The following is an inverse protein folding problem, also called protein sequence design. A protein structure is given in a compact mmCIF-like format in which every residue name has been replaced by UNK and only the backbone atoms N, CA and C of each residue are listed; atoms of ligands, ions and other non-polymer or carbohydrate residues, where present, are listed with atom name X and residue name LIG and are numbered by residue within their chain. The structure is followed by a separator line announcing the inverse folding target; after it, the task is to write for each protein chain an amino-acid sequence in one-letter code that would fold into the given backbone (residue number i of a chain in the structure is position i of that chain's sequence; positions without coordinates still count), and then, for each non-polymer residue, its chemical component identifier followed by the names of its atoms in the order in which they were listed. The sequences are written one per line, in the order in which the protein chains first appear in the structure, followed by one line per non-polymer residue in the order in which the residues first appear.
data_IF_847351943305
#
_entry.id   IF_847351943305
#
_cell.length_a   1.000
_cell.length_b   1.000
_cell.length_c   1.000
_cell.angle_alpha   90.00
_cell.angle_beta   90.00
_cell.angle_gamma   90.00
#
_symmetry.space_group_name_H-M   'P 1'
#
loop_
_entity.id
_entity.type
_entity.pdbx_description
1 polymer ?
#
# COMPACT_ATOMS: atom_id res chain seq x y z
N UNK A 1 6.42 -5.88 10.18
CA UNK A 1 5.37 -4.75 11.16
C UNK A 1 4.03 -4.52 9.75
N UNK A 2 3.19 -4.60 10.44
CA UNK A 2 2.13 -4.92 9.96
C UNK A 2 1.11 -3.37 9.26
N UNK A 3 0.79 -2.90 8.34
CA UNK A 3 0.20 -1.64 8.42
C UNK A 3 -1.30 -2.56 7.65
N UNK A 4 -2.12 -1.50 8.46
CA UNK A 4 -3.93 -1.64 8.89
C UNK A 4 -4.46 -0.41 9.08
N UNK A 5 -5.89 -0.46 8.79
CA UNK A 5 -6.80 0.68 8.87
C UNK A 5 -7.46 0.02 10.32
N UNK A 6 -8.02 1.18 10.55
CA UNK A 6 -8.83 0.75 12.40
C UNK A 6 -9.96 0.60 11.81
N UNK A 7 -10.65 0.86 10.99
CA UNK A 7 -12.39 1.32 10.54
C UNK A 7 -12.69 0.89 9.20
N UNK A 8 -13.63 0.69 8.75
CA UNK A 8 -14.24 0.46 7.39
C UNK A 8 -15.13 1.52 6.93
N UNK A 9 -14.80 3.10 7.67
CA UNK A 9 -15.58 4.23 7.22
C UNK A 9 -14.35 4.91 6.39
N UNK A 10 -15.29 5.03 4.64
CA UNK A 10 -14.03 5.36 3.66
C UNK A 10 -13.10 6.35 3.74
N UNK A 11 -13.25 7.42 4.57
CA UNK A 11 -12.49 8.63 4.48
C UNK A 11 -10.83 8.30 5.59
N UNK A 12 -10.85 7.76 6.20
CA UNK A 12 -9.90 7.42 7.21
C UNK A 12 -8.80 6.79 6.28
N UNK A 13 -7.71 7.91 6.30
CA UNK A 13 -6.41 7.61 5.96
C UNK A 13 -5.62 6.99 7.03
N UNK A 14 -4.58 5.82 7.36
CA UNK A 14 -3.82 5.02 8.15
C UNK A 14 -2.46 5.10 7.84
N UNK A 15 -1.74 6.34 8.07
CA UNK A 15 -0.15 6.09 7.41
C UNK A 15 0.67 5.09 8.87
N UNK A 16 1.43 4.52 8.20
CA UNK A 16 2.31 3.76 8.51
C UNK A 16 3.81 4.16 7.84
N UNK A 17 4.85 4.43 9.22
CA UNK A 17 6.30 5.06 8.68
C UNK A 17 7.34 3.32 8.91
N UNK A 18 8.02 3.43 7.22
CA UNK A 18 9.34 2.67 7.40
C UNK A 18 10.56 3.31 7.83
N UNK A 19 11.32 3.53 8.74
CA UNK A 19 12.13 4.24 8.86
C UNK A 19 13.57 3.97 8.21
N UNK A 20 13.29 2.57 8.21
CA UNK A 20 14.55 1.68 7.49
C UNK A 20 14.07 0.71 6.27
N UNK A 21 15.12 0.00 5.44
CA UNK A 21 14.66 -1.49 4.85
C UNK A 21 14.15 -2.65 5.43
N UNK A 22 13.03 -3.04 4.86
CA UNK A 22 12.64 -4.25 5.24
C UNK A 22 10.97 -4.63 4.62
N UNK A 23 10.90 -5.55 5.20
CA UNK A 23 9.18 -5.53 4.79
C UNK A 23 8.18 -5.33 5.79
N UNK A 24 6.75 -4.55 5.37
CA UNK A 24 5.98 -4.15 5.48
C UNK A 24 4.94 -5.37 5.26
N UNK A 25 3.76 -5.54 5.66
CA UNK A 25 2.34 -6.71 5.65
C UNK A 25 1.56 -5.83 5.63
N UNK A 26 0.63 -5.48 4.28
CA UNK A 26 -0.44 -4.85 4.35
C UNK A 26 -1.49 -5.82 4.49
N UNK A 27 -2.64 -5.26 5.42
CA UNK A 27 -3.72 -6.16 5.79
C UNK A 27 -5.23 -5.23 5.56
N UNK A 28 -6.16 -5.67 4.89
CA UNK A 28 -7.11 -4.88 5.39
C UNK A 28 -8.17 -5.30 7.06
N UNK A 29 -8.76 -4.74 7.38
CA UNK A 29 -9.68 -4.76 8.54
C UNK A 29 -11.01 -6.33 7.92
N UNK A 30 -11.76 -6.64 8.29
CA UNK A 30 -12.28 -7.39 8.16
C UNK A 30 -13.81 -6.82 7.76
N UNK A 31 -14.52 -7.29 6.70
CA UNK A 31 -15.39 -6.80 6.01
C UNK A 31 -14.85 -6.05 5.13
N UNK A 32 -13.33 -5.95 4.70
CA UNK A 32 -13.12 -5.10 3.58
C UNK A 32 -11.73 -5.43 2.69
N UNK A 33 -11.84 -5.70 1.49
CA UNK A 33 -10.48 -6.16 0.65
C UNK A 33 -9.67 -5.24 -0.18
N UNK A 34 -8.04 -5.52 -0.10
CA UNK A 34 -7.35 -4.60 -0.62
C UNK A 34 -7.58 -4.02 -2.30
N UNK A 35 -8.20 -3.51 -2.59
CA UNK A 35 -8.88 -3.12 -3.70
C UNK A 35 -7.51 -2.49 -5.22
N UNK A 36 -6.20 -2.53 -4.85
CA UNK A 36 -4.78 -1.75 -5.16
C UNK A 36 -4.81 -3.39 -6.12
N UNK A 37 -5.72 -4.58 -6.11
CA UNK A 37 -6.05 -5.66 -7.17
C UNK A 37 -6.40 -5.06 -8.60
N UNK A 38 -4.99 -4.24 -9.44
CA UNK A 38 -5.16 -4.08 -10.72
C UNK A 38 -5.70 -5.96 -11.36
N UNK A 39 -6.99 -5.64 -11.70
CA UNK A 39 -7.33 -7.21 -11.81
C UNK A 39 -6.11 -8.18 -12.78
N UNK A 40 -5.78 -9.13 -12.20
CA UNK A 40 -4.80 -10.26 -12.62
C UNK A 40 -3.02 -9.54 -12.47
N UNK A 41 -2.75 -8.23 -12.12
CA UNK A 41 -1.60 -7.56 -12.14
C UNK A 41 -0.73 -7.39 -11.29
N UNK A 42 -1.27 -7.61 -9.74
CA UNK A 42 -0.71 -6.95 -8.54
C UNK A 42 0.17 -7.88 -8.21
N UNK A 43 0.33 -8.96 -8.87
CA UNK A 43 1.90 -9.70 -8.52
C UNK A 43 3.00 -9.66 -9.24
N UNK A 44 3.21 -8.32 -9.66
CA UNK A 44 4.38 -8.42 -10.64
C UNK A 44 5.79 -7.35 -9.86
N UNK A 45 5.82 -7.63 -8.66
CA UNK A 45 6.84 -7.30 -8.06
C UNK A 45 6.65 -5.81 -7.36
N UNK A 46 8.38 -5.60 -8.40
CA UNK A 46 8.07 -4.17 -8.49
C UNK A 46 7.28 -3.24 -9.72
N UNK A 47 6.62 -3.69 -10.59
CA UNK A 47 5.73 -3.08 -11.82
C UNK A 47 4.13 -3.22 -10.98
N UNK A 48 4.05 -3.50 -9.50
CA UNK A 48 2.56 -3.86 -9.46
C UNK A 48 1.59 -2.21 -9.11
N UNK A 49 0.74 -2.21 -9.80
CA UNK A 49 -0.35 -1.12 -9.42
C UNK A 49 0.14 -1.16 -7.97
N UNK A 50 0.18 0.50 -7.25
CA UNK A 50 -0.23 1.37 -6.32
C UNK A 50 -0.95 2.58 -6.62
N UNK A 51 -1.15 3.03 -5.28
CA UNK A 51 -1.63 4.21 -5.26
C UNK A 51 -0.80 5.37 -5.10
N UNK A 52 -0.69 6.61 -5.53
CA UNK A 52 0.32 7.28 -5.47
C UNK A 52 -0.44 8.24 -4.60
N UNK A 53 -1.49 8.33 -4.14
CA UNK A 53 -2.59 9.22 -3.55
C UNK A 53 -3.47 8.73 -2.63
N UNK A 54 -4.09 9.08 -1.66
CA UNK A 54 -5.40 8.77 -1.32
C UNK A 54 -6.40 9.27 -1.54
N UNK A 55 -7.47 8.91 -1.39
CA UNK A 55 -9.18 9.85 -2.16
C UNK A 55 -9.32 9.82 -3.73
N UNK A 56 -8.10 10.13 -4.23
CA UNK A 56 -8.20 10.40 -5.79
C UNK A 56 -7.63 9.05 -6.67
N UNK A 57 -6.98 7.93 -6.54
CA UNK A 57 -7.52 6.78 -6.73
C UNK A 57 -6.34 6.78 -8.16
N UNK A 58 -5.25 7.43 -8.18
CA UNK A 58 -4.41 7.48 -9.40
C UNK A 58 -3.17 6.20 -9.29
N UNK A 59 -3.80 5.37 -9.90
CA UNK A 59 -2.79 3.74 -10.22
C UNK A 59 -1.58 4.42 -10.60
N UNK A 60 -0.58 4.09 -9.81
CA UNK A 60 0.83 4.32 -10.97
C UNK A 60 1.58 2.66 -10.51
N UNK A 61 2.71 2.09 -11.50
CA UNK A 61 3.43 1.34 -11.29
C UNK A 61 4.88 2.01 -9.58
N UNK A 62 4.73 1.02 -9.17
CA UNK A 62 5.51 1.18 -7.75
C UNK A 62 6.56 1.40 -7.87
N UNK A 63 7.50 1.04 -8.75
CA UNK A 63 8.93 1.22 -9.00
C UNK A 63 9.00 2.59 -9.64
N UNK A 64 7.85 3.62 -10.15
CA UNK A 64 7.61 4.67 -9.95
C UNK A 64 7.99 5.47 -9.06
N UNK A 65 7.19 5.38 -8.03
CA UNK A 65 7.19 5.75 -6.84
C UNK A 65 8.50 5.19 -6.03
N UNK A 66 9.09 4.06 -5.79
CA UNK A 66 9.70 3.74 -4.90
C UNK A 66 10.53 2.44 -5.52
N UNK A 67 11.45 2.54 -5.84
CA UNK A 67 12.61 1.78 -6.84
C UNK A 67 12.72 0.86 -6.25
N UNK A 68 12.96 0.79 -4.96
CA UNK A 68 13.47 -0.54 -4.00
C UNK A 68 12.64 -1.09 -3.58
N UNK A 69 11.23 -0.95 -4.19
CA UNK A 69 9.60 -1.22 -3.51
C UNK A 69 9.52 -2.87 -4.51
N UNK A 70 9.07 -3.56 -3.77
CA UNK A 70 8.50 -4.33 -4.28
C UNK A 70 7.58 -5.25 -3.33
N UNK A 71 6.04 -5.82 -3.89
CA UNK A 71 4.96 -5.92 -3.73
C UNK A 71 4.93 -7.26 -4.43
N UNK A 72 4.26 -8.26 -3.61
CA UNK A 72 3.97 -9.31 -3.72
C UNK A 72 2.60 -10.32 -2.73
N UNK A 73 1.60 -10.82 -3.60
CA UNK A 73 0.34 -10.93 -2.81
C UNK A 73 0.34 -12.19 -2.14
N UNK A 74 0.63 -12.29 -0.71
CA UNK A 74 0.03 -13.20 -0.32
C UNK A 74 -0.92 -14.13 0.53
N UNK A 75 -2.16 -14.51 -0.02
CA UNK A 75 -3.15 -15.13 0.29
C UNK A 75 -4.16 -14.05 0.77
N UNK A 76 -3.94 -14.46 2.21
CA UNK A 76 -4.55 -13.57 3.53
C UNK A 76 -4.01 -11.63 3.30
N UNK A 77 -2.93 -11.58 3.07
CA UNK A 77 -2.29 -10.17 3.33
C UNK A 77 -1.18 -9.73 2.41
N UNK A 78 -0.97 -8.61 2.30
CA UNK A 78 0.33 -8.29 0.70
C UNK A 78 1.04 -7.85 1.29
N UNK A 79 2.75 -8.50 0.95
CA UNK A 79 3.88 -7.61 1.81
C UNK A 79 4.31 -6.68 0.66
N UNK A 80 4.95 -5.58 1.35
CA UNK A 80 5.40 -4.56 0.51
C UNK A 80 7.09 -4.80 0.98
N UNK A 81 7.93 -4.82 0.24
CA UNK A 81 9.28 -5.16 0.73
C UNK A 81 10.35 -4.27 0.42
N UNK A 82 10.72 -3.37 1.57
CA UNK A 82 11.62 -2.30 0.58
C UNK A 82 13.09 -2.78 0.66
N UNK A 83 14.28 -2.90 -0.14
CA UNK A 83 15.70 -3.31 -0.47
C UNK A 83 16.45 -1.63 -0.66
N UNK A 84 15.73 -1.03 -0.78
CA UNK A 84 16.87 0.46 -0.77
C UNK A 84 15.75 1.81 -0.27
N UNK A 85 16.01 2.61 0.43
CA UNK A 85 15.30 3.95 0.82
C UNK A 85 15.28 5.05 -0.31
N UNK A 86 14.71 5.52 -0.68
CA UNK A 86 14.08 6.45 -1.57
C UNK A 86 15.22 7.86 -1.50
N UNK A 87 15.26 8.67 -2.36
CA UNK A 87 16.15 9.81 -2.07
C UNK A 87 15.13 11.29 -1.29
N UNK A 88 13.87 10.66 -1.78
CA UNK A 88 13.11 11.69 -0.83
C UNK A 88 11.81 10.57 -0.01
N UNK A 89 11.33 11.26 1.15
CA UNK A 89 10.56 10.17 1.47
C UNK A 89 9.09 10.23 0.98
N UNK A 90 8.66 8.92 0.78
CA UNK A 90 7.53 8.68 -0.43
C UNK A 90 6.58 8.04 0.34
N UNK A 91 4.97 8.22 0.23
CA UNK A 91 4.25 7.71 0.44
C UNK A 91 3.57 6.56 -0.69
N UNK A 92 2.92 5.42 -0.40
CA UNK A 92 2.89 4.67 -0.91
C UNK A 92 1.39 4.32 -0.55
N UNK A 93 0.32 4.23 -1.55
CA UNK A 93 -1.09 3.84 -0.81
C UNK A 93 -1.88 2.75 -1.05
N UNK A 94 -2.23 2.42 -0.36
CA UNK A 94 -3.40 0.78 -0.34
C UNK A 94 -5.05 1.49 0.07
N UNK A 95 -5.77 0.66 -0.96
CA UNK A 95 -6.98 1.51 -0.67
C UNK A 95 -7.37 -0.09 0.29
N UNK A 96 -8.53 -0.22 0.89
CA UNK A 96 -9.52 -1.53 1.42
C UNK A 96 -10.78 -0.89 0.99
N UNK A 97 -11.51 -1.77 0.03
CA UNK A 97 -12.87 -1.85 -0.11
C UNK A 97 -13.63 -2.66 0.32
N UNK A 98 -14.92 -2.08 1.01
CA UNK A 98 -16.02 -2.94 1.72
C UNK A 98 -16.16 -4.24 0.94
N UNK A 99 -16.56 -5.39 1.30
CA UNK A 99 -16.98 -6.39 0.88
C UNK A 99 -18.92 -6.63 1.25
N UNK A 100 -19.64 -6.64 0.23
CA UNK A 100 -20.75 -6.73 0.23
C UNK A 100 -22.01 -5.80 0.04
N UNK A 101 -23.21 -5.87 -0.27
CA UNK A 101 -24.18 -4.98 0.43
C UNK A 101 -24.38 -3.55 -0.27
N UNK A 102 -23.87 -3.04 -1.20
CA UNK A 102 -23.46 -1.93 -2.09
C UNK A 102 -22.01 -1.42 -2.55
N UNK A 103 -21.08 -2.22 -2.34
CA UNK A 103 -19.70 -1.27 -2.91
C UNK A 103 -19.28 -0.19 -2.43
N UNK A 104 -18.21 0.20 -2.10
CA UNK A 104 -17.53 1.09 -1.47
C UNK A 104 -16.12 1.41 -1.04
N UNK A 105 -15.59 2.62 -0.28
CA UNK A 105 -14.78 2.78 0.09
C UNK A 105 -14.54 2.12 1.68
N UNK A 106 -13.96 1.43 1.53
CA UNK A 106 -13.57 1.10 3.07
C UNK A 106 -12.77 2.01 3.94
N UNK A 107 -11.45 1.88 3.17
CA UNK A 107 -10.41 2.94 4.30
C UNK A 107 -9.03 2.67 3.33
N UNK A 108 -8.02 4.14 3.66
CA UNK A 108 -6.81 4.12 3.38
C UNK A 108 -5.69 3.53 3.73
N UNK A 109 -4.95 2.62 3.41
CA UNK A 109 -3.54 2.75 4.15
C UNK A 109 -2.03 3.22 3.52
N UNK A 110 -1.52 4.05 4.03
CA UNK A 110 -0.40 4.43 3.78
C UNK A 110 0.86 3.89 4.22
N UNK A 111 1.87 3.70 2.96
CA UNK A 111 3.10 3.68 3.64
C UNK A 111 4.08 4.03 4.02
N UNK A 112 4.73 5.21 4.66
CA UNK A 112 5.69 6.56 4.34
C UNK A 112 6.94 5.77 4.37
N UNK A 113 7.74 5.60 3.55
CA UNK A 113 9.23 5.20 3.65
C UNK A 113 9.87 6.36 3.56
N UNK A 114 10.92 6.63 4.66
CA UNK A 114 11.45 7.45 4.78
C UNK A 114 12.94 7.43 4.15
N UNK A 115 13.16 8.63 3.57
CA UNK A 115 14.25 9.00 2.75
C UNK A 115 15.66 8.26 3.21
N UNK A 116 16.52 7.88 2.30
CA UNK A 116 18.00 7.52 2.78
C UNK A 116 18.28 9.13 3.52
N UNK A 117 19.60 8.25 4.51
CA UNK A 117 20.26 9.08 5.99
C UNK A 117 21.15 9.80 4.47
N UNK A 118 21.55 10.97 4.86
CA UNK A 118 23.22 11.62 4.05
C UNK A 118 23.88 10.68 4.51
N UNK A 119 25.00 10.43 3.46
CA UNK A 119 25.80 10.36 3.55
C UNK A 119 27.12 10.61 4.25
#
# INVERSE_FOLDING_TARGET
PVATCVSENGDQTQTYQLATIGQVRITCPGGTTLANRGAEEANDGPTAQVYSEANTGKNVALNTLLIGGTYVRADANDDLTVSQLPSNAVTVYFLCNKTGGGGGVGCWIGVQVAAQPPL
#
